data_IF_259409389914
#
_entry.id   IF_259409389914
#
_cell.length_a   1.000
_cell.length_b   1.000
_cell.length_c   1.000
_cell.angle_alpha   90.00
_cell.angle_beta   90.00
_cell.angle_gamma   90.00
#
_symmetry.space_group_name_H-M   'P 1'
#
loop_
_entity.id
_entity.type
_entity.pdbx_description
1 polymer ?
#
# COMPACT_ATOMS: atom_id res chain seq x y z
N UNK A 1 -43.09 -34.17 3.56
CA UNK A 1 -42.35 -33.65 4.37
C UNK A 1 -40.86 -34.43 4.25
N UNK A 2 -40.63 -35.47 3.67
CA UNK A 2 -39.27 -36.09 3.37
C UNK A 2 -38.75 -35.68 1.97
N UNK A 3 -39.93 -35.34 1.27
CA UNK A 3 -39.30 -34.96 -0.32
C UNK A 3 -38.81 -33.30 -0.11
N UNK A 4 -39.36 -32.32 0.97
CA UNK A 4 -38.81 -31.05 0.64
C UNK A 4 -37.29 -31.07 1.51
N UNK A 5 -37.02 -32.25 2.11
CA UNK A 5 -35.53 -32.61 2.75
C UNK A 5 -34.49 -32.91 2.14
N UNK A 6 -35.24 -34.01 1.09
CA UNK A 6 -34.39 -34.35 -0.01
C UNK A 6 -33.84 -33.15 -0.78
N UNK A 7 -34.84 -32.54 -1.47
CA UNK A 7 -34.69 -31.53 -2.28
C UNK A 7 -33.43 -30.21 -1.76
N UNK A 8 -33.47 -30.33 -0.42
CA UNK A 8 -33.01 -29.00 0.05
C UNK A 8 -31.45 -29.66 0.82
N UNK A 9 -31.45 -31.03 0.68
CA UNK A 9 -29.91 -31.94 0.51
C UNK A 9 -29.39 -31.99 -0.18
N UNK A 10 -30.08 -31.82 -1.57
CA UNK A 10 -29.38 -31.59 -2.61
C UNK A 10 -28.97 -30.51 -3.54
N UNK A 11 -29.54 -29.29 -2.69
CA UNK A 11 -29.64 -28.59 -3.07
C UNK A 11 -28.21 -27.10 -2.44
N UNK A 12 -28.17 -28.12 -1.29
CA UNK A 12 -26.89 -27.75 -0.33
C UNK A 12 -25.70 -28.14 -1.08
N UNK A 13 -25.78 -29.69 -1.56
CA UNK A 13 -24.65 -30.17 -2.15
C UNK A 13 -24.31 -29.53 -3.23
N UNK A 14 -25.14 -29.16 -4.02
CA UNK A 14 -24.70 -28.28 -5.67
C UNK A 14 -24.04 -26.59 -5.21
N UNK A 15 -24.56 -26.20 -4.05
CA UNK A 15 -24.16 -24.99 -3.69
C UNK A 15 -22.96 -25.22 -3.16
N UNK A 16 -22.72 -25.98 -2.34
CA UNK A 16 -21.42 -26.86 -1.68
C UNK A 16 -20.38 -27.35 -2.31
N UNK A 17 -20.34 -27.47 -3.65
CA UNK A 17 -19.41 -28.25 -4.55
C UNK A 17 -18.68 -27.11 -5.17
N UNK A 18 -18.98 -25.85 -5.04
CA UNK A 18 -17.91 -24.62 -5.16
C UNK A 18 -16.52 -24.87 -4.44
N UNK A 19 -15.51 -25.69 -4.09
CA UNK A 19 -14.90 -25.60 -3.89
C UNK A 19 -13.33 -26.48 -4.33
N UNK A 20 -14.29 -27.21 -5.32
CA UNK A 20 -13.11 -28.13 -6.06
C UNK A 20 -12.45 -27.16 -6.52
N UNK A 21 -11.68 -26.51 -5.99
CA UNK A 21 -10.23 -25.85 -6.13
C UNK A 21 -9.42 -27.08 -7.20
N UNK A 22 -10.01 -27.69 -8.32
CA UNK A 22 -9.26 -28.36 -9.66
C UNK A 22 -9.35 -27.62 -10.68
N UNK A 23 -8.46 -27.27 -10.56
CA UNK A 23 -7.45 -26.12 -12.02
C UNK A 23 -7.23 -25.30 -12.28
N UNK A 24 -7.19 -24.21 -11.12
CA UNK A 24 -6.15 -23.10 -10.87
C UNK A 24 -4.47 -23.43 -10.56
N UNK A 25 -3.86 -22.87 -11.63
CA UNK A 25 -2.61 -23.36 -11.52
C UNK A 25 -1.83 -22.25 -10.42
N UNK A 26 -2.92 -21.30 -9.69
CA UNK A 26 -2.02 -20.57 -8.81
C UNK A 26 -3.19 -19.70 -7.73
N UNK A 27 -3.16 -20.43 -6.83
CA UNK A 27 -3.29 -20.14 -5.75
C UNK A 27 -4.52 -18.75 -5.03
N UNK A 28 -5.43 -19.76 -4.64
CA UNK A 28 -6.95 -18.73 -4.77
C UNK A 28 -7.42 -18.15 -3.31
N UNK A 29 -7.44 -18.77 -2.26
CA UNK A 29 -8.13 -18.83 -0.75
C UNK A 29 -7.54 -18.22 0.34
N UNK A 30 -6.34 -17.44 0.46
CA UNK A 30 -5.56 -17.18 1.35
C UNK A 30 -4.14 -16.38 0.60
N UNK A 31 -4.24 -15.36 0.28
CA UNK A 31 -2.95 -14.76 -0.36
C UNK A 31 -1.62 -14.98 0.43
N UNK A 32 -1.31 -15.25 2.21
CA UNK A 32 -0.48 -15.97 2.78
C UNK A 32 0.08 -16.89 2.54
N UNK A 33 -0.63 -17.83 1.53
CA UNK A 33 -0.81 -19.41 1.67
C UNK A 33 0.41 -19.71 0.24
N UNK A 34 0.39 -18.86 -0.44
CA UNK A 34 0.90 -18.87 -1.98
C UNK A 34 2.32 -18.58 -1.85
N UNK A 35 3.00 -19.35 -1.93
CA UNK A 35 4.69 -19.68 -2.66
C UNK A 35 5.40 -18.57 -3.05
N UNK A 36 4.11 -17.53 -4.45
CA UNK A 36 4.53 -16.54 -4.72
C UNK A 36 4.37 -15.12 -4.08
N UNK A 37 4.09 -15.01 -3.06
CA UNK A 37 4.03 -14.57 -2.05
C UNK A 37 5.12 -14.43 -0.80
N UNK A 38 5.49 -15.64 -1.42
CA UNK A 38 6.63 -15.47 0.00
C UNK A 38 8.50 -15.61 -0.24
N UNK A 39 8.94 -14.81 -0.31
CA UNK A 39 10.19 -14.66 -0.57
C UNK A 39 11.44 -15.65 -0.09
N UNK A 40 10.69 -16.54 0.90
CA UNK A 40 11.52 -17.46 1.71
C UNK A 40 11.37 -19.25 0.52
N UNK A 41 10.21 -19.24 -0.37
CA UNK A 41 9.83 -20.21 -0.91
C UNK A 41 9.87 -20.06 -2.21
N UNK A 42 11.09 -19.08 -2.97
CA UNK A 42 11.17 -18.85 -4.00
C UNK A 42 11.36 -20.19 -5.23
N UNK A 43 10.69 -20.26 -6.42
CA UNK A 43 10.68 -21.67 -6.99
C UNK A 43 9.99 -22.42 -6.85
N UNK A 44 9.19 -22.12 -6.10
CA UNK A 44 7.38 -23.23 -4.92
C UNK A 44 6.64 -22.55 -6.19
N UNK A 45 5.45 -23.45 -6.59
CA UNK A 45 4.72 -22.87 -6.92
C UNK A 45 3.25 -23.37 -6.03
N UNK A 46 1.80 -22.84 -6.25
CA UNK A 46 1.23 -23.62 -5.54
C UNK A 46 0.84 -22.69 -3.67
N UNK A 47 0.44 -23.76 -2.96
CA UNK A 47 0.00 -23.91 -1.71
C UNK A 47 1.27 -23.90 -0.84
N UNK A 48 2.21 -22.60 0.18
CA UNK A 48 3.09 -23.39 0.46
C UNK A 48 3.39 -23.28 2.15
N UNK A 49 2.18 -22.74 2.75
CA UNK A 49 2.44 -21.83 3.89
C UNK A 49 0.71 -21.80 4.82
N UNK A 50 -0.40 -23.45 5.28
CA UNK A 50 0.50 -24.21 5.61
C UNK A 50 -0.05 -25.10 3.96
N UNK A 51 0.61 -25.92 3.83
CA UNK A 51 0.09 -27.21 3.19
C UNK A 51 -0.96 -28.02 2.81
N UNK A 52 -1.33 -28.51 2.26
CA UNK A 52 -3.36 -29.14 2.75
C UNK A 52 -3.37 -30.23 3.28
N UNK A 53 -1.88 -30.72 3.60
CA UNK A 53 -1.92 -31.51 4.63
C UNK A 53 -1.57 -31.40 6.32
N UNK A 54 -1.57 -29.82 6.48
CA UNK A 54 -1.11 -29.35 7.72
C UNK A 54 0.08 -29.22 7.79
N UNK A 55 0.90 -29.91 7.28
CA UNK A 55 2.11 -29.44 7.25
C UNK A 55 3.17 -27.87 6.78
N UNK A 56 3.63 -27.62 7.28
CA UNK A 56 4.46 -26.18 6.78
C UNK A 56 6.12 -26.27 6.64
N UNK A 57 5.90 -26.21 5.31
CA UNK A 57 7.21 -26.00 5.06
C UNK A 57 8.88 -25.42 5.45
N UNK A 58 9.66 -25.32 5.36
CA UNK A 58 10.73 -24.64 6.22
C UNK A 58 11.07 -23.59 6.22
N UNK A 59 10.64 -23.16 4.86
CA UNK A 59 10.27 -21.74 3.83
C UNK A 59 9.34 -20.73 4.56
N UNK A 60 8.11 -21.30 4.91
CA UNK A 60 7.25 -20.68 5.75
C UNK A 60 7.89 -20.31 7.28
N UNK A 61 8.49 -20.76 7.82
CA UNK A 61 9.03 -20.32 9.21
C UNK A 61 10.57 -19.30 9.22
N UNK A 62 11.28 -18.97 8.42
CA UNK A 62 11.92 -18.66 8.06
C UNK A 62 12.22 -17.16 6.79
N UNK A 63 10.98 -16.73 6.44
CA UNK A 63 11.40 -15.84 6.24
C UNK A 63 11.72 -14.69 6.53
N UNK A 64 12.38 -14.18 5.94
CA UNK A 64 13.10 -12.94 7.18
C UNK A 64 12.43 -11.73 7.11
N UNK A 65 12.06 -11.19 8.50
CA UNK A 65 11.18 -9.83 8.35
C UNK A 65 11.79 -8.86 7.59
N UNK A 66 10.29 -8.44 6.69
CA UNK A 66 10.62 -7.51 5.70
C UNK A 66 12.08 -6.06 6.61
N UNK A 67 12.71 -6.11 5.21
CA UNK A 67 13.29 -5.12 5.40
C UNK A 67 13.00 -3.63 6.31
N UNK A 68 13.34 -3.04 6.94
CA UNK A 68 13.11 -1.91 7.60
C UNK A 68 12.95 -0.76 6.43
N UNK A 69 11.57 0.07 6.45
CA UNK A 69 11.28 0.89 5.42
C UNK A 69 12.63 2.31 5.33
N UNK A 70 13.02 2.56 4.30
CA UNK A 70 13.83 3.76 4.40
C UNK A 70 13.13 4.68 4.90
N UNK A 71 14.53 5.23 5.93
CA UNK A 71 13.73 6.57 6.26
C UNK A 71 13.09 7.73 5.58
N UNK A 72 12.21 8.68 5.98
CA UNK A 72 11.79 9.67 4.76
C UNK A 72 13.16 10.43 4.49
N UNK A 73 12.92 10.98 3.66
CA UNK A 73 14.20 12.07 2.92
C UNK A 73 14.04 13.38 3.71
N UNK A 74 14.84 13.66 4.21
CA UNK A 74 15.40 15.74 4.56
C UNK A 74 13.81 16.32 4.24
N UNK A 75 13.40 17.05 5.13
CA UNK A 75 12.44 18.42 4.38
C UNK A 75 13.16 19.15 3.95
N UNK A 76 13.00 20.06 2.33
CA UNK A 76 13.72 20.56 2.13
C UNK A 76 14.02 22.18 3.20
N UNK A 77 15.16 23.03 2.99
CA UNK A 77 15.12 24.13 3.49
C UNK A 77 14.50 25.10 3.55
N UNK A 78 14.49 25.80 4.31
CA UNK A 78 13.33 27.13 4.34
C UNK A 78 13.88 28.11 2.97
N UNK A 79 13.50 28.52 1.93
CA UNK A 79 13.46 29.58 1.22
C UNK A 79 14.14 31.36 2.07
N UNK A 80 15.30 31.68 1.22
CA UNK A 80 15.78 32.61 1.76
C UNK A 80 14.63 34.24 1.70
N UNK A 81 14.84 34.86 2.92
CA UNK A 81 13.88 36.13 3.07
C UNK A 81 13.77 36.82 2.08
N UNK A 82 12.71 37.87 1.64
CA UNK A 82 13.02 38.92 0.73
C UNK A 82 13.82 40.02 1.10
N UNK A 83 14.60 40.54 0.53
CA UNK A 83 15.60 41.75 0.27
C UNK A 83 14.49 42.87 1.11
N UNK A 84 15.08 43.89 2.18
CA UNK A 84 14.21 44.58 2.26
C UNK A 84 14.01 45.82 1.01
N UNK A 85 12.68 46.77 0.85
CA UNK A 85 12.60 47.54 -0.04
C UNK A 85 13.42 49.04 0.13
N UNK A 86 13.05 49.03 -1.16
CA UNK A 86 14.60 50.68 -1.33
C UNK A 86 13.82 51.91 -0.34
N UNK A 87 14.59 52.31 0.27
CA UNK A 87 14.36 53.32 0.94
C UNK A 87 13.24 54.66 -0.11
N UNK A 88 12.57 55.61 0.80
CA UNK A 88 11.46 56.37 0.21
C UNK A 88 12.63 57.46 -0.84
N UNK A 89 12.67 58.10 -1.42
CA UNK A 89 13.42 58.93 -2.14
C UNK A 89 12.73 60.16 -1.49
N UNK A 90 14.19 61.25 -1.11
CA UNK A 90 14.05 62.45 -0.57
C UNK A 90 12.93 63.32 -1.08
N UNK A 91 12.36 64.16 -0.13
CA UNK A 91 11.20 65.03 -0.68
C UNK A 91 11.83 66.08 -1.56
N UNK A 92 11.23 66.69 -2.00
CA UNK A 92 11.67 68.24 -3.37
C UNK A 92 11.57 69.25 -2.42
N UNK A 93 12.95 69.68 -2.21
CA UNK A 93 12.90 71.27 -1.78
C UNK A 93 12.01 72.14 -1.77
N UNK A 94 12.10 72.89 -0.92
CA UNK A 94 10.61 73.71 -0.74
C UNK A 94 11.29 74.80 -2.25
N UNK A 95 9.97 75.37 -2.79
CA UNK A 95 10.37 76.24 -3.77
C UNK A 95 10.95 78.12 -2.97
N UNK A 96 11.32 79.08 -4.13
CA UNK A 96 11.92 80.19 -3.23
C UNK A 96 11.00 81.07 -3.02
N UNK A 97 10.91 81.78 -2.09
CA UNK A 97 9.98 82.50 -1.97
C UNK A 97 10.03 83.77 -3.14
N UNK A 98 8.88 83.88 -3.11
CA UNK A 98 8.54 85.40 -3.94
C UNK A 98 9.21 86.43 -3.71
N UNK A 99 9.83 87.04 -4.65
CA UNK A 99 10.70 88.52 -4.35
C UNK A 99 9.65 89.58 -4.26
N UNK A 100 10.30 90.22 -3.40
CA UNK A 100 9.37 92.05 -2.95
C UNK A 100 8.93 92.47 -4.14
N UNK A 101 8.08 93.18 -4.49
CA UNK A 101 7.00 94.13 -5.21
C UNK A 101 8.02 95.80 -5.19
#
# INVERSE_FOLDING_TARGET
MFVCVLVGIIFQFALGSNLTSENAPHCSDNARSCCYNNPGCVGLYGHCCPEPNGMMLACCQTAPAPAPAPAPAPAPAPAPAPAPAPAPAPAPAPAPAPAPA
#
